data_IF_344590330615
#
_entry.id   IF_344590330615
#
_cell.length_a   1.000
_cell.length_b   1.000
_cell.length_c   1.000
_cell.angle_alpha   90.00
_cell.angle_beta   90.00
_cell.angle_gamma   90.00
#
_symmetry.space_group_name_H-M   'P 1'
#
loop_
_entity.id
_entity.type
_entity.pdbx_description
1 polymer ?
#
# COMPACT_ATOMS: atom_id res chain seq x y z
N UNK A 1 -14.52 23.80 42.04
CA UNK A 1 -12.74 23.53 41.69
C UNK A 1 -13.01 22.07 40.45
N UNK A 2 -13.02 22.30 39.43
CA UNK A 2 -12.43 20.81 38.40
C UNK A 2 -11.18 20.56 38.53
N UNK A 3 -10.99 19.01 38.60
CA UNK A 3 -9.78 18.26 38.37
C UNK A 3 -10.39 17.26 37.28
N UNK A 4 -10.51 17.52 36.48
CA UNK A 4 -10.08 16.56 34.70
C UNK A 4 -8.68 15.89 35.67
N UNK A 5 -8.79 14.58 35.21
CA UNK A 5 -6.56 14.70 34.59
C UNK A 5 -7.01 14.73 33.17
N UNK A 6 -6.01 15.17 32.75
CA UNK A 6 -5.70 15.49 30.87
C UNK A 6 -4.39 14.70 30.77
N UNK A 7 -4.70 14.11 29.46
CA UNK A 7 -3.17 13.60 29.20
C UNK A 7 -2.88 12.08 28.92
N UNK A 8 -2.77 11.31 27.84
CA UNK A 8 -2.49 11.57 26.56
C UNK A 8 -3.02 10.57 25.76
N UNK A 9 -3.70 10.14 24.37
CA UNK A 9 -3.93 8.79 23.26
C UNK A 9 -3.11 9.54 22.66
N UNK A 10 -1.95 9.59 22.75
CA UNK A 10 -0.59 9.45 21.32
C UNK A 10 -0.80 8.25 20.92
N UNK A 11 -2.45 7.97 20.74
CA UNK A 11 -2.39 6.60 19.51
C UNK A 11 -1.86 7.67 18.10
N UNK A 12 -1.03 7.46 18.18
CA UNK A 12 -0.60 8.04 16.30
C UNK A 12 -1.59 6.62 16.31
N UNK A 13 -2.66 7.31 15.11
CA UNK A 13 -3.85 7.27 14.09
C UNK A 13 -2.99 7.25 12.83
N UNK A 14 -2.20 5.72 13.32
CA UNK A 14 -1.78 5.52 11.49
C UNK A 14 -2.95 5.17 11.01
N UNK A 15 -3.14 5.70 9.99
CA UNK A 15 -4.42 6.48 9.29
C UNK A 15 -4.99 4.45 8.96
N UNK A 16 -6.22 3.95 9.08
CA UNK A 16 -6.39 2.55 9.17
C UNK A 16 -6.13 1.91 8.27
N UNK A 17 -5.29 0.88 8.29
CA UNK A 17 -5.33 -0.31 7.12
C UNK A 17 -5.68 -1.27 7.30
N UNK A 18 -6.19 -1.50 5.81
CA UNK A 18 -7.46 -2.66 6.11
C UNK A 18 -7.67 -2.66 4.02
N UNK A 19 -7.24 -4.21 4.25
CA UNK A 19 -7.84 -4.74 2.90
C UNK A 19 -8.68 -5.50 3.03
N UNK A 20 -9.84 -5.32 1.77
CA UNK A 20 -10.81 -5.90 2.11
C UNK A 20 -11.14 -6.77 0.48
N UNK A 21 -11.27 -8.27 0.42
CA UNK A 21 -11.52 -9.02 -0.95
C UNK A 21 -13.07 -9.85 -0.48
N UNK A 22 -13.99 -9.30 -1.68
CA UNK A 22 -15.19 -10.01 -1.67
C UNK A 22 -15.21 -10.93 -2.94
N UNK A 23 -15.82 -11.65 -3.06
CA UNK A 23 -15.73 -13.14 -4.30
C UNK A 23 -14.71 -13.31 -4.95
N UNK A 24 -13.58 -12.49 -4.34
CA UNK A 24 -12.32 -12.60 -5.48
C UNK A 24 -12.50 -11.42 -6.62
N UNK A 25 -13.68 -10.64 -6.38
CA UNK A 25 -13.94 -10.06 -7.78
C UNK A 25 -13.79 -8.03 -7.17
N UNK A 26 -13.76 -8.34 -6.06
CA UNK A 26 -13.56 -6.39 -5.80
C UNK A 26 -12.88 -6.58 -4.23
N UNK A 27 -11.48 -5.84 -4.75
CA UNK A 27 -10.69 -5.43 -3.68
C UNK A 27 -10.97 -3.88 -2.81
N UNK A 28 -10.74 -3.64 -1.58
CA UNK A 28 -10.43 -2.29 -1.46
C UNK A 28 -9.54 -2.22 0.05
N UNK A 29 -9.09 -1.50 -0.35
CA UNK A 29 -7.86 -0.87 0.11
C UNK A 29 -7.57 0.43 0.92
N UNK A 30 -7.62 0.07 2.15
CA UNK A 30 -7.33 1.75 3.00
C UNK A 30 -6.05 1.79 3.38
N UNK A 31 -5.50 2.99 3.45
CA UNK A 31 -3.84 3.11 4.15
C UNK A 31 -3.32 3.65 2.68
N UNK A 32 -3.56 4.09 1.48
CA UNK A 32 -3.38 3.87 0.10
C UNK A 32 -2.33 5.77 0.18
N UNK A 33 -1.16 5.17 0.59
CA UNK A 33 -0.67 6.32 -0.23
C UNK A 33 -0.28 7.15 -1.78
N UNK A 34 -0.16 6.09 -2.26
CA UNK A 34 0.27 6.18 -4.18
C UNK A 34 -0.02 5.36 -4.48
N UNK A 35 -0.51 4.98 -5.87
CA UNK A 35 -0.22 3.92 -6.79
C UNK A 35 1.02 3.92 -7.65
N UNK A 36 2.27 3.34 -7.59
CA UNK A 36 2.77 2.70 -8.31
C UNK A 36 2.83 2.57 -9.83
N UNK A 37 1.67 1.81 -10.06
CA UNK A 37 1.56 1.03 -11.08
C UNK A 37 0.44 0.18 -11.22
N UNK A 38 -0.21 0.22 -12.46
CA UNK A 38 -1.84 -0.16 -12.52
C UNK A 38 -1.68 -1.14 -13.93
N UNK A 39 -2.13 -1.72 -14.04
CA UNK A 39 -2.27 -2.48 -15.35
C UNK A 39 -3.80 -3.71 -14.94
N UNK A 40 -4.09 -4.48 -16.32
CA UNK A 40 -5.03 -5.19 -15.96
C UNK A 40 -4.71 -6.66 -15.78
N UNK A 41 -3.64 -6.71 -15.42
CA UNK A 41 -2.81 -7.98 -14.64
C UNK A 41 -2.20 -8.07 -13.27
N UNK A 42 -1.84 -6.60 -12.85
CA UNK A 42 -1.04 -6.28 -11.56
C UNK A 42 -1.11 -4.79 -10.97
N UNK A 43 -1.17 -4.58 -10.33
CA UNK A 43 -1.67 -3.24 -9.62
C UNK A 43 -0.93 -2.78 -8.00
N UNK A 44 0.25 -1.93 -8.39
CA UNK A 44 1.12 -1.59 -7.60
C UNK A 44 0.95 -0.40 -6.67
N UNK A 45 0.82 -0.73 -5.22
CA UNK A 45 0.32 0.52 -4.26
C UNK A 45 1.28 0.67 -3.07
N UNK A 46 1.81 2.56 -2.92
CA UNK A 46 2.46 2.31 -1.57
C UNK A 46 1.49 2.80 -1.02
N UNK A 47 1.29 1.66 0.38
CA UNK A 47 0.93 2.04 1.76
C UNK A 47 1.65 2.72 2.71
N UNK A 48 0.40 2.93 4.04
CA UNK A 48 1.17 3.25 5.15
C UNK A 48 1.84 1.69 5.74
N UNK A 49 2.07 0.72 5.08
CA UNK A 49 2.19 -0.82 6.03
C UNK A 49 3.70 -0.80 4.68
N UNK A 50 3.94 -0.40 4.05
CA UNK A 50 4.55 -1.07 2.64
C UNK A 50 4.18 -0.84 1.09
N UNK A 51 4.85 -1.70 0.42
CA UNK A 51 4.17 -1.74 -0.88
C UNK A 51 3.50 -2.79 -1.19
N UNK A 52 2.25 -2.77 -1.64
CA UNK A 52 1.08 -4.05 -1.70
C UNK A 52 1.07 -4.41 -3.25
N UNK A 53 0.81 -5.08 -3.88
CA UNK A 53 1.03 -5.63 -4.73
C UNK A 53 0.26 -6.70 -5.02
N UNK A 54 -1.17 -5.77 -5.76
CA UNK A 54 -2.25 -7.19 -6.19
C UNK A 54 -2.33 -7.48 -7.59
N UNK A 55 -2.31 -8.76 -7.83
CA UNK A 55 -2.46 -9.47 -9.02
C UNK A 55 -3.07 -10.15 -9.23
N UNK A 56 -3.75 -10.09 -10.42
CA UNK A 56 -5.00 -11.14 -10.77
C UNK A 56 -5.63 -10.64 -12.68
N UNK A 57 -6.48 -10.65 -13.16
CA UNK A 57 -7.00 -10.80 -14.38
C UNK A 57 -8.32 -9.78 -14.34
N UNK A 58 -7.95 -9.01 -15.37
CA UNK A 58 -8.94 -7.85 -15.40
C UNK A 58 -9.21 -7.00 -14.74
N UNK A 59 -7.93 -6.19 -13.68
CA UNK A 59 -7.87 -5.79 -12.69
C UNK A 59 -8.30 -4.22 -13.40
N UNK A 60 -9.28 -3.49 -12.74
CA UNK A 60 -9.43 -2.29 -13.03
C UNK A 60 -9.56 -1.37 -11.54
N UNK A 61 -9.24 -0.32 -11.76
CA UNK A 61 -9.48 1.22 -10.80
C UNK A 61 -10.97 1.24 -10.61
N UNK A 62 -11.81 1.27 -9.47
CA UNK A 62 -13.03 2.15 -9.72
C UNK A 62 -12.92 3.21 -9.35
N UNK A 63 -12.18 3.15 -7.89
CA UNK A 63 -12.05 4.41 -7.21
C UNK A 63 -10.94 4.59 -6.69
N UNK A 64 -10.20 5.77 -6.67
CA UNK A 64 -8.90 6.23 -5.99
C UNK A 64 -9.20 7.54 -5.14
N UNK A 65 -9.16 7.33 -3.85
CA UNK A 65 -9.23 8.75 -3.31
C UNK A 65 -7.71 9.18 -1.92
N UNK A 66 -6.56 9.33 -2.69
CA UNK A 66 -5.60 9.62 -2.11
C UNK A 66 -5.45 10.50 -1.06
N UNK A 67 -6.73 11.08 -0.89
CA UNK A 67 -6.76 12.02 1.01
C UNK A 67 -7.46 11.24 1.61
N UNK A 68 -8.42 10.75 1.23
CA UNK A 68 -8.84 9.58 2.45
C UNK A 68 -7.87 8.43 2.84
N UNK A 69 -7.13 7.93 1.71
CA UNK A 69 -6.28 6.66 1.57
C UNK A 69 -7.09 5.30 1.36
N UNK A 70 -7.86 5.61 0.04
CA UNK A 70 -8.77 4.50 -0.29
C UNK A 70 -8.48 4.07 -1.55
N UNK A 71 -8.47 2.99 -1.60
CA UNK A 71 -8.31 2.25 -3.14
C UNK A 71 -9.82 1.47 -3.06
N UNK A 72 -10.29 0.99 -4.31
CA UNK A 72 -11.42 0.24 -5.16
C UNK A 72 -10.41 -0.17 -6.54
N UNK A 73 -10.85 -1.59 -6.42
CA UNK A 73 -10.47 -2.42 -7.58
C UNK A 73 -11.29 -3.46 -7.86
N UNK A 74 -11.60 -3.51 -9.27
CA UNK A 74 -12.76 -4.74 -9.78
C UNK A 74 -11.83 -5.39 -10.42
N UNK A 75 -12.28 -6.83 -10.46
CA UNK A 75 -11.00 -7.70 -11.10
C UNK A 75 -10.99 -9.25 -9.99
N UNK A 76 -10.24 -10.10 -11.04
CA UNK A 76 -10.30 -11.40 -10.30
C UNK A 76 -8.93 -11.49 -9.75
N UNK A 77 -8.51 -11.38 -8.23
CA UNK A 77 -7.55 -11.40 -7.57
C UNK A 77 -7.08 -12.56 -7.40
N UNK A 78 -5.67 -13.25 -7.84
CA UNK A 78 -5.08 -14.37 -7.86
C UNK A 78 -4.07 -13.92 -6.77
N UNK A 79 -3.36 -12.85 -6.31
CA UNK A 79 -2.68 -13.03 -5.21
C UNK A 79 -2.41 -11.34 -4.41
N UNK A 80 -2.07 -11.41 -3.41
CA UNK A 80 -1.90 -10.15 -2.57
C UNK A 80 -0.62 -9.98 -1.96
N UNK A 81 0.32 -9.33 -2.04
CA UNK A 81 2.17 -9.66 -1.16
C UNK A 81 2.02 -8.11 -1.04
N UNK A 82 2.80 -7.96 0.19
CA UNK A 82 3.66 -7.29 0.94
C UNK A 82 5.02 -7.31 0.57
N UNK A 83 5.64 -6.09 -0.15
CA UNK A 83 6.77 -6.38 -0.73
C UNK A 83 7.63 -4.92 0.53
N UNK A 84 8.57 -5.84 1.24
CA UNK A 84 9.37 -5.20 2.20
C UNK A 84 9.93 -3.75 1.55
N UNK A 85 9.97 -2.24 2.72
CA UNK A 85 10.88 -1.05 2.12
C UNK A 85 12.28 -1.70 1.41
N UNK A 86 12.75 -2.80 1.79
CA UNK A 86 14.25 -3.06 1.40
C UNK A 86 14.62 -2.90 -0.22
N UNK A 87 13.24 -3.01 -1.14
CA UNK A 87 13.92 -2.95 -2.14
C UNK A 87 13.88 -1.74 -2.71
N UNK A 88 13.94 -0.46 -2.03
CA UNK A 88 14.35 0.75 -2.73
C UNK A 88 16.28 0.65 -2.36
N UNK A 89 16.23 0.14 -0.98
CA UNK A 89 18.03 0.16 -0.85
C UNK A 89 18.69 -1.33 -1.31
N UNK A 90 18.14 -1.67 -2.25
CA UNK A 90 19.02 -3.13 -2.99
C UNK A 90 18.97 -2.32 -4.46
N UNK A 91 18.33 -1.54 -4.83
CA UNK A 91 18.64 -0.82 -5.91
C UNK A 91 19.85 -0.04 -6.06
N UNK A 92 20.18 0.37 -4.61
CA UNK A 92 21.19 1.62 -4.39
C UNK A 92 22.36 0.86 -4.49
N UNK A 93 22.42 -0.42 -3.71
CA UNK A 93 23.74 -0.57 -3.12
C UNK A 93 24.38 -1.43 -4.47
N UNK A 94 23.39 -1.99 -5.82
CA UNK A 94 24.15 -2.51 -7.02
C UNK A 94 24.63 -1.24 -7.47
N UNK A 95 24.33 -0.15 -7.61
CA UNK A 95 25.22 1.18 -8.35
C UNK A 95 26.80 1.78 -7.95
N UNK A 96 26.54 0.99 -6.35
CA UNK A 96 27.99 1.91 -5.70
C UNK A 96 29.21 0.25 -5.79
N UNK A 97 28.44 -0.62 -5.99
CA UNK A 97 29.67 -1.46 -5.91
C UNK A 97 30.18 -1.50 -7.66
N UNK A 98 28.61 -1.13 -8.48
CA UNK A 98 29.86 -1.33 -10.24
C UNK A 98 30.58 0.36 -10.22
N UNK A 99 31.12 1.05 -8.83
CA UNK A 99 31.91 1.68 -9.63
C UNK A 99 33.20 1.71 -8.88
N UNK A 100 33.14 0.90 -7.90
CA UNK A 100 34.47 0.61 -6.86
C UNK A 100 35.43 -1.10 -7.98
N UNK A 101 34.82 -1.18 -8.55
CA UNK A 101 35.20 -2.61 -8.89
C UNK A 101 36.09 -1.98 -10.67
N UNK A 102 36.33 -1.17 -10.74
CA UNK A 102 37.00 -0.58 -11.92
C UNK A 102 38.46 -0.08 -11.83
#
# INVERSE_FOLDING_TARGET
MRQQPEGGRDVNEEARHRIEVGQRKETRVDGVRHVESFTEQEISVDTNMGLLVLAGEGLNITQLDLEAGKLQVEGYINSIEYKEAGYRKARRGKKLLGRILK
#
